data_IF_345828453438
#
_entry.id   IF_345828453438
#
_cell.length_a   1.000
_cell.length_b   1.000
_cell.length_c   1.000
_cell.angle_alpha   90.00
_cell.angle_beta   90.00
_cell.angle_gamma   90.00
#
_symmetry.space_group_name_H-M   'P 1'
#
loop_
_entity.id
_entity.type
_entity.pdbx_description
1 polymer ?
#
# COMPACT_ATOMS: atom_id res chain seq x y z
N UNK A 1 -30.28 -10.88 8.83
CA UNK A 1 -29.76 -10.34 7.73
C UNK A 1 -28.27 -10.95 7.85
N UNK A 2 -27.62 -11.69 7.11
CA UNK A 2 -26.77 -12.74 7.02
C UNK A 2 -25.99 -11.43 6.48
N UNK A 3 -24.74 -10.80 7.19
CA UNK A 3 -23.48 -10.23 6.15
C UNK A 3 -22.50 -10.77 5.49
N UNK A 4 -22.68 -11.30 4.59
CA UNK A 4 -21.83 -11.88 3.85
C UNK A 4 -20.63 -11.04 4.09
N UNK A 5 -19.36 -11.39 4.70
CA UNK A 5 -17.88 -10.99 4.84
C UNK A 5 -17.57 -11.67 2.96
N UNK A 6 -16.62 -10.56 2.44
CA UNK A 6 -16.47 -10.60 1.21
C UNK A 6 -14.84 -11.80 1.42
N UNK A 7 -14.77 -12.86 0.77
CA UNK A 7 -14.04 -13.52 1.03
C UNK A 7 -12.52 -12.64 0.33
N UNK A 8 -12.62 -12.12 -0.58
CA UNK A 8 -11.21 -10.75 -0.82
C UNK A 8 -11.68 -9.61 -1.33
N UNK A 9 -10.75 -8.67 -0.99
CA UNK A 9 -11.53 -7.40 -1.36
C UNK A 9 -9.97 -7.01 -1.95
N UNK A 10 -10.05 -5.99 -3.00
CA UNK A 10 -9.08 -5.54 -4.41
C UNK A 10 -9.02 -4.26 -2.99
N UNK A 11 -7.89 -3.49 -2.63
CA UNK A 11 -6.94 -2.03 -2.33
C UNK A 11 -7.52 -0.97 -3.46
N UNK A 12 -7.43 -1.45 -4.62
CA UNK A 12 -7.74 -0.75 -5.46
C UNK A 12 -7.88 -1.51 -6.89
N UNK A 13 -8.88 -0.70 -7.71
CA UNK A 13 -9.07 -1.34 -8.82
C UNK A 13 -8.22 -0.82 -10.68
N UNK A 14 -8.87 -0.97 -11.67
CA UNK A 14 -7.63 -0.96 -12.75
C UNK A 14 -7.45 0.50 -13.12
N UNK A 15 -8.24 1.76 -12.57
CA UNK A 15 -8.09 2.87 -12.61
C UNK A 15 -6.09 3.55 -11.49
N UNK A 16 -6.20 3.19 -11.77
CA UNK A 16 -4.13 3.19 -10.78
C UNK A 16 -3.37 3.88 -11.98
N UNK A 17 -2.20 4.56 -11.18
CA UNK A 17 -1.02 5.23 -11.90
C UNK A 17 0.09 4.54 -11.71
N UNK A 18 -0.17 2.98 -12.24
CA UNK A 18 0.98 2.64 -12.46
C UNK A 18 0.46 1.05 -13.13
N UNK A 19 1.27 0.62 -14.18
CA UNK A 19 1.01 -0.68 -14.85
C UNK A 19 1.19 -1.87 -13.64
N UNK A 20 2.08 -2.42 -12.58
CA UNK A 20 2.43 -2.61 -11.75
C UNK A 20 2.38 -3.07 -10.51
N UNK A 21 2.17 -3.41 -9.51
CA UNK A 21 2.52 -3.14 -8.16
C UNK A 21 2.93 -4.42 -7.60
N UNK A 22 4.33 -4.91 -6.95
CA UNK A 22 4.57 -6.03 -6.33
C UNK A 22 4.86 -5.67 -4.52
N UNK A 23 5.42 -6.70 -3.83
CA UNK A 23 5.60 -6.95 -2.24
C UNK A 23 5.06 -6.38 -1.60
N UNK A 24 3.73 -6.19 -1.57
CA UNK A 24 2.76 -5.86 -0.45
C UNK A 24 3.97 -5.82 0.98
N UNK A 25 3.52 -4.84 2.00
CA UNK A 25 3.28 -5.13 3.42
C UNK A 25 2.07 -4.68 3.78
N UNK A 26 1.63 -5.25 5.03
CA UNK A 26 0.61 -4.25 5.75
C UNK A 26 0.30 -4.12 7.53
N UNK A 27 -0.15 -3.25 7.85
CA UNK A 27 -0.09 -3.14 9.40
C UNK A 27 -1.59 -2.71 9.53
N UNK A 28 -2.18 -3.32 10.33
CA UNK A 28 -3.59 -2.89 11.30
C UNK A 28 -3.43 -1.78 12.24
N UNK A 29 -3.52 -0.92 12.17
CA UNK A 29 -3.44 0.62 13.06
C UNK A 29 -4.37 0.00 14.20
N UNK A 30 -3.68 0.78 15.37
CA UNK A 30 -4.73 0.92 16.25
C UNK A 30 -6.35 1.70 16.45
N UNK A 31 -6.65 2.49 15.39
CA UNK A 31 -7.88 2.88 14.91
C UNK A 31 -8.71 1.78 14.58
N UNK A 32 -8.27 0.76 13.89
CA UNK A 32 -9.01 -0.71 13.31
C UNK A 32 -9.06 -0.34 11.79
N UNK A 33 -8.28 0.80 11.71
CA UNK A 33 -7.74 0.86 9.93
C UNK A 33 -6.25 0.19 9.30
N UNK A 34 -6.33 -0.71 8.05
CA UNK A 34 -5.28 -1.28 7.56
C UNK A 34 -4.69 -0.05 6.71
N UNK A 35 -3.49 0.12 6.71
CA UNK A 35 -2.32 0.44 5.69
C UNK A 35 -1.96 -0.75 5.14
N UNK A 36 -1.74 -0.51 3.53
CA UNK A 36 -0.65 -1.23 2.71
C UNK A 36 0.44 -0.68 1.87
N UNK A 37 1.25 -0.85 2.02
CA UNK A 37 2.78 -0.40 1.62
C UNK A 37 3.29 -1.45 0.38
N UNK A 38 3.12 -1.07 -0.33
CA UNK A 38 3.63 -1.42 -2.11
C UNK A 38 4.74 -0.72 -2.73
N UNK A 39 5.56 -1.82 -3.67
CA UNK A 39 6.33 -0.99 -4.98
C UNK A 39 5.33 -1.01 -6.34
N UNK A 40 5.43 0.34 -6.69
CA UNK A 40 4.79 0.04 -8.13
C UNK A 40 5.07 1.01 -9.09
N UNK A 41 5.03 0.56 -10.59
CA UNK A 41 5.08 1.29 -12.06
C UNK A 41 5.35 0.75 -12.90
N UNK A 42 5.72 1.05 -13.84
CA UNK A 42 5.64 0.76 -15.27
C UNK A 42 6.09 -0.56 -15.62
N UNK A 43 7.10 -1.25 -14.80
CA UNK A 43 7.30 -2.53 -14.92
C UNK A 43 8.85 -2.54 -13.43
N UNK A 44 9.07 -3.98 -12.91
CA UNK A 44 10.12 -4.53 -11.84
C UNK A 44 11.00 -3.30 -12.61
N UNK A 45 11.47 -3.16 -11.49
CA UNK A 45 13.27 -2.47 -12.01
C UNK A 45 13.28 -0.97 -12.64
N UNK A 46 12.46 -0.53 -13.50
CA UNK A 46 12.06 0.51 -14.34
C UNK A 46 12.19 1.90 -13.32
N UNK A 47 13.45 2.69 -13.41
CA UNK A 47 13.65 4.49 -12.70
C UNK A 47 12.10 4.62 -12.16
N UNK A 48 10.90 4.48 -12.62
CA UNK A 48 9.69 5.09 -12.00
C UNK A 48 8.98 4.35 -10.75
N UNK A 49 9.49 3.49 -10.61
CA UNK A 49 8.93 2.40 -9.67
C UNK A 49 9.37 2.92 -8.03
N UNK A 50 8.03 3.80 -7.78
CA UNK A 50 8.06 4.73 -5.99
C UNK A 50 7.51 3.37 -5.38
N UNK A 51 7.51 3.76 -3.69
CA UNK A 51 6.60 2.96 -3.31
C UNK A 51 5.53 3.73 -2.84
N UNK A 52 4.41 2.88 -3.25
CA UNK A 52 3.27 3.76 -2.50
C UNK A 52 2.57 3.35 -1.51
N UNK A 53 1.40 3.54 -0.80
CA UNK A 53 0.53 3.07 -0.02
C UNK A 53 -0.95 2.97 -0.38
N UNK A 54 -2.31 2.48 0.26
CA UNK A 54 -3.74 2.54 0.18
C UNK A 54 -4.04 1.88 1.91
N UNK A 55 -5.13 2.93 2.08
CA UNK A 55 -5.63 2.62 3.29
C UNK A 55 -7.26 2.10 3.50
N UNK A 56 -7.21 1.43 4.45
CA UNK A 56 -8.62 0.64 4.47
C UNK A 56 -9.49 0.98 5.77
N UNK A 57 -10.42 2.02 5.39
CA UNK A 57 -11.19 2.93 5.87
C UNK A 57 -12.61 1.84 6.30
N UNK A 58 -13.38 2.15 7.67
CA UNK A 58 -14.91 1.84 7.17
C UNK A 58 -15.37 2.11 6.12
N UNK A 59 -15.06 3.25 5.84
CA UNK A 59 -15.70 3.53 4.27
C UNK A 59 -15.39 2.80 3.08
N UNK A 60 -14.23 1.85 3.24
CA UNK A 60 -13.56 1.50 2.24
C UNK A 60 -12.36 1.53 1.86
N UNK A 61 -11.46 1.05 0.61
CA UNK A 61 -10.43 1.64 0.40
C UNK A 61 -10.00 3.28 -0.05
N UNK A 62 -9.35 3.70 0.35
CA UNK A 62 -8.73 4.89 -0.45
C UNK A 62 -7.98 4.64 -1.89
N UNK A 63 -7.73 5.40 -2.94
CA UNK A 63 -7.16 5.58 -3.50
C UNK A 63 -5.54 5.45 -3.37
N UNK A 64 -4.73 4.68 -3.92
CA UNK A 64 -3.28 4.91 -4.33
C UNK A 64 -2.95 5.95 -3.77
N UNK A 65 -1.50 6.10 -3.03
CA UNK A 65 -0.78 7.34 -2.96
C UNK A 65 0.89 6.84 -2.87
N UNK A 66 1.65 7.63 -3.84
CA UNK A 66 2.80 7.91 -3.53
C UNK A 66 3.27 8.56 -2.69
N UNK A 67 4.41 7.67 -1.71
CA UNK A 67 5.01 8.05 -0.83
C UNK A 67 6.69 8.05 -1.02
N UNK A 68 7.25 7.53 -1.78
CA UNK A 68 8.63 7.64 -2.00
C UNK A 68 8.95 7.60 -3.73
N UNK A 69 9.97 8.47 -4.08
CA UNK A 69 10.47 8.19 -5.30
C UNK A 69 10.66 9.45 -5.74
N UNK A 70 12.54 9.01 -5.62
CA UNK A 70 13.68 9.94 -5.43
C UNK A 70 14.75 9.25 -6.74
N UNK A 71 15.18 10.48 -7.46
CA UNK A 71 16.57 10.03 -8.28
C UNK A 71 16.17 8.92 -9.35
N UNK A 72 14.91 8.84 -9.98
CA UNK A 72 15.10 7.73 -10.72
C UNK A 72 15.95 6.81 -10.86
N UNK A 73 15.66 6.05 -9.40
CA UNK A 73 16.32 5.22 -8.76
C UNK A 73 15.09 4.33 -8.33
N UNK A 74 15.05 3.01 -9.00
CA UNK A 74 13.66 2.15 -8.57
C UNK A 74 13.79 2.07 -7.23
N UNK A 75 12.18 2.38 -6.63
CA UNK A 75 12.37 1.35 -4.81
C UNK A 75 11.83 0.21 -4.94
N UNK A 76 12.00 -0.65 -3.89
CA UNK A 76 11.94 -2.09 -3.55
C UNK A 76 11.39 -1.88 -2.38
N UNK A 77 11.19 -3.55 -2.16
CA UNK A 77 10.16 -4.17 -1.03
C UNK A 77 9.99 -3.50 0.16
N UNK A 78 8.94 -2.77 0.61
CA UNK A 78 8.88 -1.66 1.56
C UNK A 78 8.33 -2.82 2.64
N UNK A 79 9.00 -2.34 3.87
CA UNK A 79 8.92 -2.94 4.74
C UNK A 79 7.80 -1.79 5.97
N UNK A 80 7.22 -2.45 6.74
CA UNK A 80 6.25 -1.65 7.63
C UNK A 80 6.38 -1.91 9.08
N UNK A 81 6.39 -1.27 10.00
CA UNK A 81 7.27 -1.71 11.23
C UNK A 81 6.49 -0.36 12.24
N UNK A 82 5.72 -0.67 13.30
CA UNK A 82 4.96 -0.44 13.79
C UNK A 82 5.83 -0.20 15.43
N UNK A 83 6.39 0.91 15.57
CA UNK A 83 6.92 0.88 16.90
C UNK A 83 6.45 1.14 18.04
N UNK A 84 6.57 0.64 19.42
CA UNK A 84 6.46 0.59 20.50
C UNK A 84 5.22 1.64 20.75
N UNK A 85 5.64 2.69 20.93
CA UNK A 85 5.21 4.16 20.95
C UNK A 85 4.46 4.81 19.85
N UNK A 86 4.01 4.47 19.01
CA UNK A 86 2.09 4.28 18.27
C UNK A 86 2.76 4.58 16.67
N UNK A 87 4.32 4.82 16.63
CA UNK A 87 4.78 5.39 15.39
C UNK A 87 5.05 3.95 14.38
N UNK A 88 4.52 4.52 13.23
CA UNK A 88 4.71 3.76 11.79
C UNK A 88 5.99 4.22 11.13
N UNK A 89 6.85 3.03 10.77
CA UNK A 89 8.19 2.97 9.98
C UNK A 89 7.77 3.10 8.63
N UNK A 90 8.26 3.32 7.85
CA UNK A 90 8.45 2.46 6.23
C UNK A 90 9.73 2.63 5.98
N UNK A 91 10.41 1.49 6.18
CA UNK A 91 11.83 0.90 5.02
C UNK A 91 11.61 0.39 3.78
#
# INVERSE_FOLDING_TARGET
MTQHTPLHEHAFGDDRPFASCHASTLVELASGETLVAYFAGTHEKNPDVGIWHSRRTPAGWEPPRKVADFGGIAHWNPALFQAPDGRLWLF
#
